data_IF_262549416127
#
_entry.id   IF_262549416127
#
_cell.length_a   1.000
_cell.length_b   1.000
_cell.length_c   1.000
_cell.angle_alpha   90.00
_cell.angle_beta   90.00
_cell.angle_gamma   90.00
#
_symmetry.space_group_name_H-M   'P 1'
#
loop_
_entity.id
_entity.type
_entity.pdbx_description
1 polymer ?
#
# COMPACT_ATOMS: atom_id res chain seq x y z
N UNK A 1 -1.76 26.02 6.98
CA UNK A 1 -2.57 25.06 6.96
C UNK A 1 -2.76 24.19 5.60
N UNK A 2 -1.95 22.86 6.00
CA UNK A 2 -2.41 22.39 4.34
C UNK A 2 -3.87 22.10 4.29
N UNK A 3 -3.70 22.57 2.47
CA UNK A 3 -5.66 22.02 2.78
C UNK A 3 -5.27 20.75 2.40
N UNK A 4 -5.84 19.79 2.83
CA UNK A 4 -6.10 18.37 2.87
C UNK A 4 -7.32 18.13 2.28
N UNK A 5 -7.60 17.89 1.26
CA UNK A 5 -8.71 17.12 0.30
C UNK A 5 -8.70 16.19 -0.14
N UNK A 6 -9.32 15.45 -0.71
CA UNK A 6 -9.66 13.69 -1.18
C UNK A 6 -9.35 13.82 -2.39
N UNK A 7 -8.85 15.02 -3.53
CA UNK A 7 -8.41 15.18 -4.31
C UNK A 7 -7.16 14.93 -4.15
N UNK A 8 -6.79 15.52 -3.32
CA UNK A 8 -4.89 14.99 -2.80
C UNK A 8 -4.82 13.83 -2.40
N UNK A 9 -5.56 12.82 -2.01
CA UNK A 9 -5.69 11.59 -0.80
C UNK A 9 -5.54 10.84 -2.47
N UNK A 10 -6.53 11.05 -3.56
CA UNK A 10 -6.84 10.68 -4.76
C UNK A 10 -5.48 10.46 -5.61
N UNK A 11 -4.61 11.57 -5.64
CA UNK A 11 -3.66 11.60 -6.42
C UNK A 11 -2.88 10.98 -6.14
N UNK A 12 -2.55 10.69 -4.21
CA UNK A 12 -1.50 10.07 -4.14
C UNK A 12 -1.74 8.34 -4.53
N UNK A 13 -2.73 8.03 -3.96
CA UNK A 13 -3.68 6.56 -4.47
C UNK A 13 -3.54 6.42 -5.96
N UNK A 14 -3.50 7.51 -6.42
CA UNK A 14 -3.38 7.02 -7.97
C UNK A 14 -1.41 6.76 -8.60
N UNK A 15 -0.80 7.79 -7.53
CA UNK A 15 0.83 7.22 -7.63
C UNK A 15 1.36 6.04 -6.87
N UNK A 16 0.26 5.36 -6.51
CA UNK A 16 0.72 4.35 -5.10
C UNK A 16 1.15 4.53 -4.09
N UNK A 17 0.88 5.88 -3.99
CA UNK A 17 1.47 6.29 -2.41
C UNK A 17 -0.03 6.00 -1.02
N UNK A 18 -0.44 4.46 -1.40
CA UNK A 18 -1.97 4.51 -0.59
C UNK A 18 -1.22 4.23 1.01
N UNK A 19 -0.40 4.69 1.36
CA UNK A 19 0.06 4.81 2.79
C UNK A 19 -0.57 6.13 3.36
N UNK A 20 -0.05 7.21 1.99
CA UNK A 20 0.15 8.97 2.69
C UNK A 20 -1.54 9.08 1.65
N UNK A 21 -1.70 8.52 0.55
CA UNK A 21 -3.49 8.72 0.75
C UNK A 21 -4.38 8.08 1.64
N UNK A 22 -4.25 7.42 2.65
CA UNK A 22 -4.65 6.50 3.79
C UNK A 22 -4.78 7.88 4.66
N UNK A 23 -3.74 8.03 4.84
CA UNK A 23 -3.70 9.25 5.94
C UNK A 23 -4.36 9.97 6.26
N UNK A 24 -4.76 11.08 4.75
CA UNK A 24 -5.15 11.93 4.24
C UNK A 24 -6.83 11.71 4.45
N UNK A 25 -7.23 10.51 4.25
CA UNK A 25 -8.46 9.90 4.19
C UNK A 25 -8.79 10.06 5.78
N UNK A 26 -8.02 9.08 6.53
CA UNK A 26 -8.27 8.93 7.58
C UNK A 26 -8.28 10.41 8.40
N UNK A 27 -8.02 11.36 8.26
CA UNK A 27 -8.06 13.16 8.79
C UNK A 27 -8.97 13.53 8.01
N UNK A 28 -9.57 13.44 7.17
CA UNK A 28 -11.13 13.92 6.63
C UNK A 28 -12.07 13.47 7.06
N UNK A 29 -11.66 11.51 7.17
CA UNK A 29 -13.08 11.17 7.71
C UNK A 29 -13.35 11.50 9.26
N UNK A 30 -11.94 11.92 10.27
CA UNK A 30 -12.28 12.58 11.40
C UNK A 30 -12.94 13.72 11.27
N UNK A 31 -12.83 14.79 10.41
CA UNK A 31 -13.10 16.35 10.29
C UNK A 31 -14.90 16.13 9.89
N UNK A 32 -15.03 14.91 9.10
CA UNK A 32 -16.55 14.77 9.11
C UNK A 32 -17.20 13.53 8.92
N UNK A 33 -17.25 12.43 10.27
CA UNK A 33 -17.23 11.53 10.32
C UNK A 33 -18.68 10.95 10.04
N UNK A 34 -19.52 11.80 9.62
CA UNK A 34 -20.88 11.31 9.14
C UNK A 34 -20.96 11.44 7.77
N UNK A 35 -19.56 11.78 6.56
CA UNK A 35 -19.75 11.90 5.05
C UNK A 35 -19.57 10.34 4.74
N UNK A 36 -20.55 9.01 4.49
CA UNK A 36 -20.72 8.36 3.66
C UNK A 36 -19.11 8.02 2.82
N UNK A 37 -19.27 8.74 1.51
CA UNK A 37 -18.56 8.88 0.85
C UNK A 37 -16.92 9.08 0.89
N UNK A 38 -16.63 9.36 2.23
CA UNK A 38 -15.12 9.81 2.90
C UNK A 38 -15.21 8.59 3.28
N UNK A 39 -15.99 7.60 4.16
CA UNK A 39 -15.64 6.32 4.89
C UNK A 39 -15.51 5.24 3.54
N UNK A 40 -16.40 4.79 2.46
CA UNK A 40 -16.65 4.54 1.27
C UNK A 40 -14.75 4.06 1.01
N UNK A 41 -14.32 5.58 0.11
CA UNK A 41 -13.32 5.82 -0.15
C UNK A 41 -12.14 5.33 0.76
N UNK A 42 -11.80 5.63 2.01
CA UNK A 42 -11.08 4.69 3.12
C UNK A 42 -11.02 3.02 2.99
N UNK A 43 -12.37 2.80 3.02
CA UNK A 43 -12.40 1.47 2.86
C UNK A 43 -11.85 0.96 1.76
N UNK A 44 -12.27 1.35 0.15
CA UNK A 44 -11.65 1.06 -0.62
C UNK A 44 -9.88 0.75 -1.05
N UNK A 45 -9.62 2.11 -0.31
CA UNK A 45 -8.10 2.41 -0.25
C UNK A 45 -7.37 1.45 0.60
N UNK A 46 -7.71 0.94 1.97
CA UNK A 46 -7.60 0.21 2.91
C UNK A 46 -7.90 -1.49 2.24
N UNK A 47 -8.55 -1.75 1.26
CA UNK A 47 -8.56 -2.93 0.67
C UNK A 47 -7.47 -3.35 -0.38
N UNK A 48 -6.92 -2.25 -1.14
CA UNK A 48 -5.93 -1.95 -2.13
C UNK A 48 -4.95 -1.68 -1.42
N UNK A 49 -4.54 -1.15 -0.34
CA UNK A 49 -3.20 -1.64 0.41
C UNK A 49 -3.12 -2.94 1.01
N UNK A 50 -3.71 -3.52 1.76
CA UNK A 50 -3.43 -5.12 1.92
C UNK A 50 -3.37 -6.25 0.58
N UNK A 51 -3.69 -5.57 -0.43
CA UNK A 51 -3.72 -6.28 -1.98
C UNK A 51 -2.30 -6.12 -1.87
N UNK A 52 -1.55 -4.84 -2.02
CA UNK A 52 -0.31 -4.50 -2.87
C UNK A 52 0.33 -4.82 -1.60
N UNK A 53 0.16 -5.09 -0.02
CA UNK A 53 1.22 -5.91 0.47
C UNK A 53 1.12 -7.22 0.51
N UNK A 54 0.47 -7.64 0.39
CA UNK A 54 0.58 -9.42 0.34
C UNK A 54 0.99 -9.16 -1.24
N UNK A 55 0.86 -8.71 -2.27
CA UNK A 55 1.84 -8.98 -3.40
C UNK A 55 3.68 -8.42 -3.45
N UNK A 56 3.86 -7.59 -2.46
CA UNK A 56 5.17 -7.06 -2.28
C UNK A 56 5.98 -8.11 -1.49
N UNK A 57 4.96 -9.09 -0.84
CA UNK A 57 5.48 -10.14 0.17
C UNK A 57 5.86 -11.29 -0.70
N UNK A 58 4.87 -11.49 -1.21
CA UNK A 58 5.23 -13.01 -2.06
C UNK A 58 6.22 -12.38 -3.41
N UNK A 59 6.38 -11.17 -4.04
CA UNK A 59 7.59 -10.84 -4.71
C UNK A 59 9.09 -11.31 -3.52
N UNK A 60 8.67 -10.69 -2.56
CA UNK A 60 10.14 -10.57 -1.30
C UNK A 60 10.09 -12.17 -1.46
N UNK A 61 8.62 -13.01 -1.50
CA UNK A 61 9.33 -14.85 -0.70
C UNK A 61 9.74 -15.50 -2.40
N UNK A 62 9.97 -14.92 -3.46
CA UNK A 62 9.99 -15.44 -4.96
C UNK A 62 12.01 -15.37 -4.78
N UNK A 63 11.75 -14.05 -4.53
CA UNK A 63 13.10 -13.16 -4.79
C UNK A 63 14.23 -14.08 -3.54
N UNK A 64 13.59 -14.44 -2.22
CA UNK A 64 14.50 -15.14 -1.37
C UNK A 64 14.87 -16.42 -1.64
N UNK A 65 14.00 -17.28 -2.31
CA UNK A 65 13.95 -18.78 -2.99
C UNK A 65 14.71 -19.00 -4.20
N UNK A 66 15.11 -17.84 -4.74
CA UNK A 66 16.19 -17.52 -6.13
C UNK A 66 17.43 -17.42 -5.27
N UNK A 67 17.37 -16.93 -4.17
CA UNK A 67 18.96 -16.48 -3.44
C UNK A 67 19.50 -17.58 -3.02
N UNK A 68 18.98 -18.70 -2.32
CA UNK A 68 19.04 -19.92 -1.72
C UNK A 68 19.29 -20.55 -2.98
N UNK A 69 18.08 -21.01 -4.13
CA UNK A 69 18.91 -22.04 -4.92
C UNK A 69 20.37 -21.10 -5.73
N UNK A 70 20.21 -20.34 -5.61
CA UNK A 70 21.94 -20.20 -6.64
C UNK A 70 22.99 -20.05 -5.24
N UNK A 71 22.82 -19.90 -3.95
CA UNK A 71 23.63 -20.28 -3.06
C UNK A 71 24.50 -22.02 -3.05
N UNK A 72 23.28 -22.56 -2.73
CA UNK A 72 23.33 -24.21 -3.34
C UNK A 72 24.17 -24.80 -3.85
N UNK A 73 23.38 -23.86 -5.27
CA UNK A 73 24.72 -24.35 -6.86
C UNK A 73 25.94 -24.00 -6.94
N UNK A 74 25.90 -22.66 -5.90
CA UNK A 74 27.72 -22.16 -5.66
C UNK A 74 28.45 -23.43 -5.07
N UNK A 75 27.73 -24.05 -4.30
CA UNK A 75 28.40 -24.56 -2.80
C UNK A 75 28.52 -26.14 -3.32
N UNK A 76 28.04 -26.65 -4.59
CA UNK A 76 28.01 -27.59 -5.23
C UNK A 76 29.29 -27.79 -6.47
N UNK A 77 29.53 -26.41 -6.83
CA UNK A 77 30.84 -26.50 -7.99
C UNK A 77 32.34 -26.24 -7.37
N UNK A 78 32.32 -26.09 -5.84
CA UNK A 78 33.56 -26.04 -4.91
C UNK A 78 33.98 -27.41 -4.61
#
# INVERSE_FOLDING_TARGET
>A
MAIRTARLAEIFASQGHLDEAAAIFEELVAAAPTDPALRERLSALRSGLTAQRVQTERASRVDRLRALRSTIRARRRA
#
